data_IF_888244578284
#
_entry.id   IF_888244578284
#
_cell.length_a   1.000
_cell.length_b   1.000
_cell.length_c   1.000
_cell.angle_alpha   90.00
_cell.angle_beta   90.00
_cell.angle_gamma   90.00
#
_symmetry.space_group_name_H-M   'P 1'
#
loop_
_entity.id
_entity.type
_entity.pdbx_description
1 polymer ?
#
# COMPACT_ATOMS: atom_id res chain seq x y z
N UNK A 1 10.97 14.64 1.55
CA UNK A 1 12.31 13.80 1.91
C UNK A 1 12.24 13.08 0.34
N UNK A 2 13.38 12.66 -0.36
CA UNK A 2 13.34 11.64 -1.27
C UNK A 2 12.89 10.21 -0.85
N UNK A 3 11.38 10.00 -0.60
CA UNK A 3 11.08 8.00 -0.49
C UNK A 3 12.34 7.65 -1.41
N UNK A 4 13.02 6.55 -1.02
CA UNK A 4 13.12 5.73 -1.90
C UNK A 4 12.32 4.85 -3.15
N UNK A 5 11.99 5.66 -4.36
CA UNK A 5 10.99 4.39 -5.06
C UNK A 5 11.63 3.24 -5.50
N UNK A 6 12.59 2.70 -5.14
CA UNK A 6 13.20 1.82 -5.98
C UNK A 6 13.10 0.29 -5.21
N UNK A 7 12.73 0.80 -3.69
CA UNK A 7 12.38 -0.16 -2.75
C UNK A 7 11.06 -1.54 -3.09
N UNK A 8 11.33 -2.74 -2.79
CA UNK A 8 10.07 -3.39 -2.89
C UNK A 8 9.04 -3.91 -1.45
N UNK A 9 7.70 -3.45 -1.67
CA UNK A 9 7.15 -3.42 -0.89
C UNK A 9 6.78 -5.00 -0.71
N UNK A 10 6.80 -5.13 0.71
CA UNK A 10 6.41 -6.71 0.72
C UNK A 10 5.69 -6.63 2.18
N UNK A 11 4.18 -7.08 2.11
CA UNK A 11 3.56 -7.46 3.44
C UNK A 11 3.90 -8.78 4.34
N UNK A 12 4.65 -8.26 4.99
CA UNK A 12 5.06 -8.76 6.48
C UNK A 12 4.16 -10.55 6.74
N UNK A 13 4.36 -11.77 6.88
CA UNK A 13 4.26 -12.21 7.74
C UNK A 13 3.48 -12.37 8.92
N UNK A 14 2.00 -12.76 9.12
CA UNK A 14 1.08 -12.68 9.55
C UNK A 14 0.16 -11.13 9.25
N UNK A 15 0.46 -10.60 8.08
CA UNK A 15 -0.17 -9.35 7.77
C UNK A 15 -1.47 -10.11 6.52
N UNK A 16 -2.51 -9.91 6.61
CA UNK A 16 -3.47 -10.10 5.29
C UNK A 16 -4.47 -9.29 4.79
N UNK A 17 -4.23 -8.62 3.80
CA UNK A 17 -4.70 -8.00 3.37
C UNK A 17 -6.37 -8.67 2.94
N UNK A 18 -7.28 -8.20 3.01
CA UNK A 18 -8.62 -8.81 2.02
C UNK A 18 -9.75 -7.72 2.10
N UNK A 19 -10.42 -8.14 1.38
CA UNK A 19 -11.59 -7.14 1.32
C UNK A 19 -12.42 -7.15 2.35
N UNK A 20 -13.02 -6.43 2.99
CA UNK A 20 -14.20 -6.59 3.80
C UNK A 20 -15.72 -5.98 3.47
N UNK A 21 -16.52 -7.06 3.61
CA UNK A 21 -18.14 -6.59 2.88
C UNK A 21 -18.92 -5.37 3.45
N UNK A 22 -18.67 -5.98 5.26
CA UNK A 22 -18.98 -5.28 6.44
C UNK A 22 -18.87 -3.87 6.21
N UNK A 23 -17.55 -3.53 5.39
CA UNK A 23 -17.47 -1.47 6.02
C UNK A 23 -17.23 -1.42 4.15
N UNK A 24 -17.51 -2.02 3.24
CA UNK A 24 -17.48 -2.02 2.36
C UNK A 24 -16.19 -1.25 1.67
N UNK A 25 -14.83 -1.44 1.97
CA UNK A 25 -13.42 -1.19 1.49
C UNK A 25 -12.36 -2.52 1.92
N UNK A 26 -11.15 -2.19 1.81
CA UNK A 26 -10.16 -3.07 1.77
C UNK A 26 -9.77 -3.14 3.66
N UNK A 27 -9.20 -3.79 3.86
CA UNK A 27 -8.94 -4.22 5.57
C UNK A 27 -7.72 -5.10 5.52
N UNK A 28 -6.29 -4.46 6.53
CA UNK A 28 -5.29 -5.05 6.85
C UNK A 28 -5.38 -5.99 8.49
N UNK A 29 -5.37 -7.43 8.13
CA UNK A 29 -5.51 -8.11 9.37
C UNK A 29 -4.14 -8.25 9.51
N UNK A 30 -3.65 -8.69 10.87
CA UNK A 30 -2.78 -8.69 11.44
C UNK A 30 -3.23 -9.55 13.19
N UNK A 31 -2.23 -10.05 13.60
CA UNK A 31 -2.58 -10.75 14.57
C UNK A 31 -2.89 -10.05 16.50
N UNK A 32 -2.28 -8.74 15.94
CA UNK A 32 -3.20 -8.04 16.97
C UNK A 32 -4.32 -6.82 16.82
N UNK A 33 -4.79 -6.91 15.38
CA UNK A 33 -6.23 -6.72 14.77
C UNK A 33 -5.70 -6.41 13.73
N UNK A 34 -7.47 -5.26 13.42
CA UNK A 34 -7.58 -4.90 11.74
C UNK A 34 -6.93 -3.53 11.81
N UNK A 35 -6.56 -2.81 10.62
CA UNK A 35 -6.53 -1.74 10.06
C UNK A 35 -7.66 -1.47 8.78
N UNK A 36 -8.48 -0.67 9.29
CA UNK A 36 -9.08 -0.04 7.75
C UNK A 36 -8.32 0.84 6.42
N UNK A 37 -8.22 0.28 5.57
CA UNK A 37 -7.23 0.99 4.59
C UNK A 37 -8.53 1.73 3.66
N UNK A 38 -8.15 3.05 3.90
CA UNK A 38 -8.52 4.20 2.55
C UNK A 38 -8.59 3.26 1.05
N UNK A 39 -9.49 4.23 0.20
CA UNK A 39 -10.05 3.64 -1.18
C UNK A 39 -7.92 3.72 -1.66
N UNK A 40 -7.32 4.69 -1.82
CA UNK A 40 -6.20 4.92 -2.02
C UNK A 40 -4.97 4.11 -1.60
N UNK A 41 -5.46 3.94 -0.46
CA UNK A 41 -4.35 2.47 0.46
C UNK A 41 -4.64 1.25 0.19
N UNK A 42 -5.78 1.51 -0.11
CA UNK A 42 -6.11 -0.13 -1.01
C UNK A 42 -5.75 -0.81 -1.62
N UNK A 43 -6.01 0.29 -3.01
CA UNK A 43 -5.48 0.32 -4.37
C UNK A 43 -3.92 0.00 -3.95
N UNK A 44 -3.31 0.90 -3.11
CA UNK A 44 -2.04 0.56 -3.15
C UNK A 44 -1.42 -1.51 -2.72
N UNK A 45 -2.41 -1.26 -1.71
CA UNK A 45 -1.97 -2.70 -0.99
C UNK A 45 -2.39 -4.13 -1.77
N UNK A 46 -3.48 -4.16 -3.26
CA UNK A 46 -3.32 -4.68 -3.70
C UNK A 46 -2.66 -5.29 -4.77
N UNK A 47 -1.36 -3.74 -4.68
CA UNK A 47 -0.46 -3.74 -6.06
C UNK A 47 0.87 -4.61 -5.31
N UNK A 48 1.07 -4.06 -3.97
CA UNK A 48 2.20 -5.07 -3.09
C UNK A 48 2.24 -6.31 -2.82
N UNK A 49 2.59 -7.04 -3.84
CA UNK A 49 2.72 -8.49 -4.27
C UNK A 49 4.62 -8.68 -3.95
N UNK A 50 5.50 -7.78 -3.41
CA UNK A 50 6.91 -8.26 -3.35
C UNK A 50 7.90 -8.05 -4.75
N UNK A 51 7.09 -8.48 -5.78
CA UNK A 51 8.36 -8.34 -7.24
C UNK A 51 8.26 -6.73 -7.96
N UNK A 52 7.33 -5.80 -7.18
CA UNK A 52 7.15 -4.53 -8.17
C UNK A 52 7.95 -3.60 -6.81
N UNK A 53 8.89 -2.73 -7.68
CA UNK A 53 9.47 -1.22 -6.78
C UNK A 53 8.09 -0.16 -6.24
N UNK A 54 8.37 0.42 -5.53
CA UNK A 54 7.29 1.66 -5.44
C UNK A 54 6.96 2.33 -6.51
N UNK A 55 8.17 2.68 -7.90
CA UNK A 55 8.25 3.19 -8.84
C UNK A 55 6.76 2.49 -9.81
N UNK A 56 7.05 1.30 -9.75
CA UNK A 56 6.35 0.32 -10.98
C UNK A 56 5.04 0.76 -10.41
N UNK A 57 4.76 0.60 -9.01
CA UNK A 57 3.63 0.77 -8.04
C UNK A 57 2.64 2.19 -8.30
N UNK A 58 3.71 3.36 -8.70
CA UNK A 58 2.98 4.36 -8.50
C UNK A 58 2.34 4.86 -10.26
N UNK A 59 3.32 4.04 -11.55
CA UNK A 59 3.31 3.99 -12.55
C UNK A 59 2.00 3.41 -12.95
N UNK A 60 1.68 2.32 -12.18
CA UNK A 60 0.90 1.47 -12.67
C UNK A 60 -0.72 1.59 -11.95
N UNK A 61 -0.73 2.82 -11.41
CA UNK A 61 -1.65 3.55 -10.66
C UNK A 61 -1.96 5.00 -11.30
N UNK A 62 -0.99 5.45 -11.80
CA UNK A 62 -0.91 6.63 -12.65
C UNK A 62 -2.06 6.51 -14.19
N UNK A 63 -1.06 5.23 -14.85
CA UNK A 63 -2.05 4.71 -16.01
C UNK A 63 -3.40 4.22 -15.27
N UNK A 64 -3.82 3.41 -14.06
CA UNK A 64 -5.16 3.16 -14.03
C UNK A 64 -6.00 4.07 -13.84
N UNK A 65 -5.48 5.44 -13.37
CA UNK A 65 -6.22 6.69 -13.31
C UNK A 65 -5.71 8.09 -13.13
N UNK A 66 -5.42 7.97 -14.60
CA UNK A 66 -5.13 8.92 -15.16
C UNK A 66 -6.28 10.58 -14.58
N UNK A 67 -5.39 11.56 -13.97
CA UNK A 67 -5.52 12.41 -13.73
C UNK A 67 -6.21 12.52 -11.90
N UNK A 68 -5.93 11.49 -11.08
CA UNK A 68 -5.74 11.78 -9.74
C UNK A 68 -4.53 12.60 -9.66
N UNK A 69 -4.31 14.05 -9.20
CA UNK A 69 -3.03 14.41 -8.64
C UNK A 69 -2.65 14.16 -7.57
N UNK A 70 -1.41 14.23 -7.35
CA UNK A 70 -1.00 13.64 -5.61
C UNK A 70 -1.07 12.32 -5.54
N UNK A 71 -1.20 11.58 -6.31
CA UNK A 71 -1.20 9.62 -6.10
C UNK A 71 0.02 9.50 -5.97
N UNK A 72 1.24 9.57 -6.29
CA UNK A 72 2.46 9.61 -5.97
C UNK A 72 2.82 10.07 -4.40
N UNK A 73 2.52 11.41 -3.79
CA UNK A 73 2.24 11.36 -2.57
C UNK A 73 1.84 10.80 -1.63
N UNK A 74 0.40 10.39 -2.07
CA UNK A 74 -0.36 9.12 -1.14
C UNK A 74 0.55 8.17 -1.40
N UNK A 75 0.72 7.34 -1.92
CA UNK A 75 1.69 6.26 -2.40
C UNK A 75 2.69 6.01 -1.32
N UNK A 76 3.63 7.35 -1.40
CA UNK A 76 5.01 7.87 -0.46
C UNK A 76 4.35 7.68 0.90
N UNK A 77 3.57 8.12 1.39
CA UNK A 77 2.77 8.56 2.73
C UNK A 77 2.55 6.98 3.23
N UNK A 78 1.49 6.60 2.31
CA UNK A 78 1.19 5.44 2.49
C UNK A 78 2.47 4.03 2.80
N UNK A 79 3.63 4.41 2.14
CA UNK A 79 4.85 3.09 2.54
C UNK A 79 5.55 3.66 4.05
N UNK A 80 5.24 5.17 4.06
CA UNK A 80 6.08 5.75 5.50
C UNK A 80 5.35 4.88 6.77
N UNK A 81 3.85 5.15 6.36
CA UNK A 81 2.83 5.16 7.56
C UNK A 81 3.03 3.35 7.85
N UNK A 82 3.24 2.85 6.89
CA UNK A 82 2.82 1.12 6.49
C UNK A 82 4.36 0.98 6.86
N UNK A 83 5.26 1.39 6.89
CA UNK A 83 7.20 0.80 7.43
C UNK A 83 6.97 1.37 8.80
N UNK A 84 6.79 2.22 8.95
CA UNK A 84 6.43 3.00 10.66
C UNK A 84 5.85 2.32 11.41
N UNK A 85 4.24 1.72 11.02
CA UNK A 85 3.60 0.91 12.01
C UNK A 85 4.05 -0.91 12.03
N UNK A 86 5.24 -1.08 10.94
CA UNK A 86 6.12 -2.88 10.17
C UNK A 86 4.98 -3.31 9.78
N UNK A 87 4.02 -2.61 9.18
CA UNK A 87 3.41 -3.48 8.36
C UNK A 87 3.93 -4.28 7.54
N UNK A 88 4.38 -3.56 6.93
CA UNK A 88 5.11 -4.16 4.85
C UNK A 88 7.31 -3.91 5.61
N UNK A 89 7.56 -4.44 4.96
CA UNK A 89 9.14 -4.72 5.10
C UNK A 89 9.44 -3.75 3.57
N UNK A 90 10.42 -3.15 3.72
CA UNK A 90 11.16 -2.56 1.79
C UNK A 90 12.33 -3.02 1.74
N UNK A 91 12.29 -3.83 0.74
CA UNK A 91 13.77 -4.43 0.52
C UNK A 91 14.28 -3.78 -0.60
#
# INVERSE_FOLDING_TARGET
MSFDRSRKPTWRQGYRYQYEPAQKGHVLLYPEGMIKLNDSAALIGGLIDGERDVAAIIAALEEQFPGVPELGDDIEQFMEVARAEHWITLA
#
